data_IF_740788926620
#
_entry.id   IF_740788926620
#
_cell.length_a   1.000
_cell.length_b   1.000
_cell.length_c   1.000
_cell.angle_alpha   90.00
_cell.angle_beta   90.00
_cell.angle_gamma   90.00
#
_symmetry.space_group_name_H-M   'P 1'
#
loop_
_entity.id
_entity.type
_entity.pdbx_description
1 polymer ?
#
# COMPACT_ATOMS: atom_id res chain seq x y z
N UNK A 1 -23.86 42.17 31.99
CA UNK A 1 -24.63 41.34 30.52
C UNK A 1 -23.94 41.39 29.64
N UNK A 2 -23.12 42.33 29.15
CA UNK A 2 -22.60 42.13 27.68
C UNK A 2 -21.42 41.31 27.61
N UNK A 3 -20.73 41.39 28.40
CA UNK A 3 -19.12 40.34 28.40
C UNK A 3 -19.76 38.79 28.29
N UNK A 4 -20.63 38.07 29.21
CA UNK A 4 -21.67 37.89 29.52
C UNK A 4 -21.96 36.71 27.89
N UNK A 5 -22.65 37.36 27.45
CA UNK A 5 -23.23 37.32 26.04
C UNK A 5 -22.17 37.13 25.09
N UNK A 6 -21.10 37.55 25.26
CA UNK A 6 -19.60 37.23 24.41
C UNK A 6 -19.22 35.86 24.81
N UNK A 7 -19.11 36.06 25.70
CA UNK A 7 -18.46 34.71 26.29
C UNK A 7 -19.16 33.33 25.29
N UNK A 8 -20.21 33.55 26.02
CA UNK A 8 -21.38 32.67 25.36
C UNK A 8 -20.87 32.57 23.67
N UNK A 9 -21.15 33.36 22.99
CA UNK A 9 -20.96 33.39 21.39
C UNK A 9 -19.51 32.73 21.16
N UNK A 10 -18.20 33.10 22.10
CA UNK A 10 -16.78 32.34 21.72
C UNK A 10 -16.77 30.99 21.79
N UNK A 11 -17.54 30.66 23.62
CA UNK A 11 -17.48 28.84 23.45
C UNK A 11 -18.20 28.48 22.65
N UNK A 12 -19.66 28.75 22.43
CA UNK A 12 -20.22 28.22 20.92
C UNK A 12 -18.92 28.16 19.37
N UNK A 13 -18.47 28.63 19.14
CA UNK A 13 -17.69 29.08 17.97
C UNK A 13 -16.37 27.48 18.31
N UNK A 14 -15.84 27.92 19.84
CA UNK A 14 -14.96 26.98 19.83
C UNK A 14 -15.36 25.47 20.27
N UNK A 15 -16.37 25.18 20.62
CA UNK A 15 -17.38 24.04 20.25
C UNK A 15 -17.24 23.51 18.96
N UNK A 16 -18.00 24.02 18.38
CA UNK A 16 -17.87 23.86 17.02
C UNK A 16 -16.64 23.50 15.86
N UNK A 17 -15.86 24.50 16.81
CA UNK A 17 -14.97 24.43 16.17
C UNK A 17 -13.99 22.66 16.30
N UNK A 18 -13.59 22.43 17.42
CA UNK A 18 -13.41 21.42 18.24
C UNK A 18 -14.53 20.24 17.98
N UNK A 19 -15.60 20.24 17.74
CA UNK A 19 -16.30 19.20 16.85
C UNK A 19 -15.75 18.86 15.76
N UNK A 20 -15.91 20.41 14.21
CA UNK A 20 -15.43 20.28 12.97
C UNK A 20 -14.17 19.58 12.56
N UNK A 21 -12.62 19.98 13.61
CA UNK A 21 -11.98 19.39 14.07
C UNK A 21 -11.69 17.83 14.50
N UNK A 22 -12.76 17.38 15.46
CA UNK A 22 -12.42 15.66 15.58
C UNK A 22 -13.53 15.77 14.61
N UNK A 23 -14.18 15.77 13.84
CA UNK A 23 -15.04 15.04 12.89
C UNK A 23 -13.58 15.14 11.54
N UNK A 24 -13.40 16.09 11.24
CA UNK A 24 -12.13 15.92 10.20
C UNK A 24 -10.54 15.35 10.48
N UNK A 25 -10.83 14.74 11.87
CA UNK A 25 -9.38 14.41 12.35
C UNK A 25 -9.67 12.74 12.72
N UNK A 26 -10.22 12.26 11.75
CA UNK A 26 -10.28 10.82 11.71
C UNK A 26 -9.44 10.40 10.55
N UNK A 27 -8.83 11.04 9.73
CA UNK A 27 -8.20 11.27 8.72
C UNK A 27 -6.71 11.88 9.39
N UNK A 28 -6.13 10.91 9.76
CA UNK A 28 -4.44 11.06 9.81
C UNK A 28 -3.99 11.71 8.71
N UNK A 29 -2.86 12.18 8.88
CA UNK A 29 -1.80 12.20 8.04
C UNK A 29 -0.93 11.45 6.79
N UNK A 30 -1.52 10.87 6.28
CA UNK A 30 -1.49 9.47 5.68
C UNK A 30 -2.60 9.36 4.42
N UNK A 31 -2.54 10.28 3.57
CA UNK A 31 -2.98 10.30 2.11
C UNK A 31 -4.02 9.83 2.26
N UNK A 32 -4.82 11.05 2.07
CA UNK A 32 -6.17 10.68 1.30
C UNK A 32 -6.53 9.76 0.46
N UNK A 33 -7.26 9.14 0.05
CA UNK A 33 -8.41 8.12 -0.81
C UNK A 33 -8.30 7.41 -2.07
N UNK A 34 -6.54 7.22 -2.04
CA UNK A 34 -6.03 6.48 -2.82
C UNK A 34 -6.06 4.86 -3.05
N UNK A 35 -7.63 4.28 -3.33
CA UNK A 35 -7.89 2.75 -3.22
C UNK A 35 -6.89 2.62 -4.56
N UNK A 36 -5.56 2.22 -4.50
CA UNK A 36 -4.67 1.66 -5.29
C UNK A 36 -5.17 0.51 -6.20
N UNK A 37 -6.22 0.76 -7.53
CA UNK A 37 -6.77 -0.22 -8.26
C UNK A 37 -5.94 -1.56 -8.26
N UNK A 38 -6.20 -2.92 -7.84
CA UNK A 38 -5.25 -4.02 -7.77
C UNK A 38 -5.37 -4.41 -9.46
N UNK A 39 -4.21 -4.31 -9.90
CA UNK A 39 -3.56 -5.00 -11.34
C UNK A 39 -4.15 -7.09 -10.92
N UNK A 40 -4.90 -7.26 -11.44
CA UNK A 40 -5.01 -9.02 -11.37
C UNK A 40 -4.03 -9.60 -12.41
N UNK A 41 -3.30 -10.21 -12.01
CA UNK A 41 -1.95 -10.75 -13.04
C UNK A 41 -3.08 -11.22 -13.95
N UNK A 42 -2.23 -11.30 -15.37
CA UNK A 42 -2.70 -12.05 -17.26
C UNK A 42 -3.34 -13.08 -16.56
N UNK A 43 -2.66 -13.86 -16.18
CA UNK A 43 -3.02 -15.67 -15.86
C UNK A 43 -3.49 -15.98 -14.51
N UNK A 44 -4.53 -16.13 -14.06
CA UNK A 44 -5.02 -16.63 -12.19
C UNK A 44 -4.11 -18.10 -12.04
N UNK A 45 -4.00 -18.95 -13.47
CA UNK A 45 -3.72 -19.92 -13.22
C UNK A 45 -2.21 -20.41 -12.09
N UNK A 46 -1.76 -20.73 -10.97
CA UNK A 46 -0.84 -20.98 -11.10
C UNK A 46 0.18 -21.53 -11.36
N UNK A 47 -0.45 -23.10 -12.40
CA UNK A 47 0.30 -23.99 -13.05
C UNK A 47 0.90 -23.63 -14.11
N UNK A 48 0.36 -22.51 -14.86
CA UNK A 48 1.08 -22.39 -15.88
C UNK A 48 2.88 -21.64 -15.43
N UNK A 49 2.90 -21.52 -14.15
CA UNK A 49 4.44 -20.52 -14.03
C UNK A 49 5.20 -22.07 -12.94
N UNK A 50 6.17 -22.36 -13.88
CA UNK A 50 6.88 -23.45 -13.20
C UNK A 50 7.93 -22.86 -12.60
N UNK A 51 8.53 -21.39 -12.84
CA UNK A 51 9.08 -20.92 -11.96
C UNK A 51 8.95 -19.77 -10.66
N UNK A 52 8.75 -19.96 -9.66
CA UNK A 52 9.20 -19.09 -8.19
C UNK A 52 10.04 -18.54 -7.46
N UNK A 53 10.04 -17.73 -7.46
CA UNK A 53 11.25 -16.90 -6.24
C UNK A 53 10.58 -16.20 -5.58
N UNK A 54 11.10 -16.50 -4.06
CA UNK A 54 10.39 -15.59 -2.73
C UNK A 54 11.48 -14.89 -2.31
N UNK A 55 11.12 -13.69 -2.15
CA UNK A 55 11.96 -12.30 -1.66
C UNK A 55 11.17 -11.47 -0.13
N UNK A 56 11.93 -11.28 0.67
CA UNK A 56 11.73 -10.36 1.76
C UNK A 56 12.06 -9.03 1.89
N UNK A 57 10.67 -8.67 2.00
CA UNK A 57 10.35 -7.04 1.63
C UNK A 57 10.34 -6.01 3.40
N UNK A 58 11.54 -5.57 3.79
CA UNK A 58 11.23 -4.91 5.22
C UNK A 58 10.30 -4.14 5.27
N UNK A 59 9.78 -3.40 4.61
CA UNK A 59 9.29 -1.57 4.55
C UNK A 59 7.90 -2.17 4.22
N UNK A 60 7.09 -3.33 3.99
CA UNK A 60 6.30 -3.48 4.01
C UNK A 60 5.02 -3.99 4.91
N UNK A 61 4.46 -2.23 5.38
CA UNK A 61 3.80 -2.67 7.00
C UNK A 61 2.16 -1.98 5.91
N UNK A 62 1.69 -1.92 5.37
CA UNK A 62 0.62 -1.08 4.76
C UNK A 62 0.00 -2.30 3.45
N UNK A 63 -1.24 -2.58 3.51
CA UNK A 63 -2.12 -3.06 2.75
C UNK A 63 -1.89 -2.50 1.29
N UNK A 64 -1.85 -0.76 1.41
CA UNK A 64 -1.40 -0.17 -0.33
C UNK A 64 0.24 -0.21 -0.54
N UNK A 65 1.02 -0.94 0.46
CA UNK A 65 2.51 -1.62 0.02
C UNK A 65 2.66 -2.60 -0.83
N UNK A 66 2.04 -2.94 0.09
CA UNK A 66 1.29 -4.79 -1.31
C UNK A 66 0.64 -4.00 -2.50
N UNK A 67 -0.09 -3.85 -2.38
CA UNK A 67 -1.21 -3.18 -3.47
C UNK A 67 0.15 -2.87 -4.33
N UNK A 68 1.39 -2.14 -3.81
CA UNK A 68 1.64 -1.42 -5.13
C UNK A 68 2.89 -2.01 -5.48
N UNK A 69 3.37 -2.81 -5.07
CA UNK A 69 4.54 -4.25 -5.07
C UNK A 69 3.67 -5.06 -6.32
N UNK A 70 2.97 -5.49 -5.35
CA UNK A 70 2.06 -6.55 -6.80
C UNK A 70 1.42 -5.93 -7.86
N UNK A 71 1.19 -4.25 -8.24
CA UNK A 71 0.86 -3.97 -9.28
C UNK A 71 2.29 -3.97 -10.31
N UNK A 72 3.63 -3.41 -9.37
CA UNK A 72 4.94 -3.15 -10.24
C UNK A 72 4.86 -4.48 -10.95
N UNK A 73 4.80 -5.49 -10.13
CA UNK A 73 5.46 -6.94 -10.80
C UNK A 73 3.73 -7.87 -11.72
N UNK A 74 2.65 -7.08 -11.51
CA UNK A 74 2.16 -7.72 -12.42
C UNK A 74 2.08 -7.14 -13.47
N UNK A 75 2.06 -5.68 -13.28
CA UNK A 75 2.78 -4.96 -14.69
C UNK A 75 3.72 -5.43 -15.52
N UNK A 76 5.12 -6.74 -15.13
CA UNK A 76 5.26 -7.30 -15.96
C UNK A 76 4.57 -8.89 -16.60
N UNK A 77 5.25 -8.30 -18.30
CA UNK A 77 4.67 -9.99 -18.62
C UNK A 77 4.81 -11.36 -18.20
N UNK A 78 3.82 -12.41 -18.23
CA UNK A 78 4.30 -13.38 -17.94
C UNK A 78 4.70 -13.66 -16.28
N UNK A 79 4.34 -12.44 -15.54
CA UNK A 79 4.71 -12.52 -14.33
C UNK A 79 3.45 -12.40 -13.41
N UNK A 80 3.48 -13.09 -12.29
CA UNK A 80 2.48 -13.50 -11.39
C UNK A 80 3.01 -13.24 -10.04
N UNK A 81 2.62 -12.02 -8.97
CA UNK A 81 2.88 -11.92 -7.90
C UNK A 81 2.02 -12.14 -6.71
N UNK A 82 2.38 -12.86 -5.70
CA UNK A 82 1.72 -13.24 -4.58
C UNK A 82 2.37 -12.74 -3.27
N UNK A 83 1.43 -12.02 -2.51
CA UNK A 83 2.36 -11.35 -1.46
C UNK A 83 1.50 -11.66 -0.21
N UNK A 84 2.30 -11.86 1.09
CA UNK A 84 2.32 -12.41 2.37
C UNK A 84 2.72 -11.49 3.03
N UNK A 85 1.60 -10.46 3.62
CA UNK A 85 1.63 -9.44 4.45
C UNK A 85 2.08 -10.02 5.91
N UNK A 86 1.94 -11.02 6.60
CA UNK A 86 1.89 -11.64 7.66
C UNK A 86 3.44 -11.99 7.80
N UNK A 87 4.20 -12.08 6.89
CA UNK A 87 5.96 -13.03 6.84
C UNK A 87 6.48 -12.02 6.22
N UNK A 88 6.00 -10.66 5.67
CA UNK A 88 6.67 -9.99 4.82
C UNK A 88 7.17 -10.52 4.02
N UNK A 89 6.20 -11.03 3.52
CA UNK A 89 7.26 -12.17 1.96
C UNK A 89 6.16 -11.81 0.61
N UNK A 90 7.26 -11.50 -0.70
CA UNK A 90 6.29 -11.56 -1.90
C UNK A 90 7.14 -12.77 -2.94
N UNK A 91 6.33 -13.63 -3.32
CA UNK A 91 6.38 -14.70 -4.11
C UNK A 91 6.01 -13.99 -5.78
N UNK A 92 7.31 -14.27 -6.41
CA UNK A 92 7.41 -13.95 -7.91
C UNK A 92 7.33 -15.53 -8.55
N UNK A 93 5.96 -15.50 -8.86
CA UNK A 93 5.78 -16.51 -9.86
C UNK A 93 6.00 -16.08 -11.95
N UNK A 94 7.12 -16.88 -12.56
CA UNK A 94 7.57 -16.37 -13.91
C UNK A 94 7.00 -17.25 -14.31
N UNK A 95 6.56 -17.21 -16.05
CA UNK A 95 6.62 -18.31 -17.08
C UNK A 95 8.00 -18.59 -17.72
N UNK A 96 9.07 -18.23 -17.64
CA UNK A 96 10.16 -17.70 -17.98
C UNK A 96 11.50 -17.60 -17.11
N UNK A 97 12.57 -18.11 -17.18
CA UNK A 97 13.69 -17.99 -16.13
C UNK A 97 13.78 -17.14 -15.53
N UNK A 98 13.81 -17.40 -14.00
CA UNK A 98 13.60 -16.03 -12.99
C UNK A 98 15.08 -15.64 -13.22
N UNK A 99 15.09 -13.97 -13.62
CA UNK A 99 16.30 -13.43 -13.17
C UNK A 99 16.03 -12.30 -12.10
N UNK A 100 16.76 -12.93 -11.10
CA UNK A 100 16.73 -11.87 -9.43
C UNK A 100 16.66 -10.55 -9.72
N UNK A 101 18.11 -10.41 -10.53
CA UNK A 101 18.39 -9.04 -10.89
C UNK A 101 17.65 -8.14 -11.53
N UNK A 102 16.53 -8.30 -12.57
CA UNK A 102 15.30 -7.96 -12.98
C UNK A 102 14.37 -7.82 -12.19
N UNK A 103 13.74 -8.46 -11.49
CA UNK A 103 12.92 -8.71 -10.33
C UNK A 103 13.31 -7.76 -9.39
N UNK A 104 14.37 -7.75 -8.29
CA UNK A 104 14.92 -6.86 -8.10
C UNK A 104 15.03 -5.46 -8.27
N UNK A 105 15.18 -5.23 -9.26
CA UNK A 105 15.07 -3.69 -9.90
C UNK A 105 13.70 -3.08 -9.85
N UNK A 106 12.80 -4.38 -10.57
CA UNK A 106 11.28 -3.64 -10.52
C UNK A 106 10.73 -3.42 -9.53
N UNK A 107 11.70 -3.91 -7.90
CA UNK A 107 10.69 -4.03 -6.68
C UNK A 107 11.57 -2.47 -6.23
N UNK A 108 12.75 -2.03 -6.80
CA UNK A 108 13.32 -0.83 -6.52
C UNK A 108 13.00 -0.09 -7.07
N UNK A 109 12.56 -0.02 -8.24
CA UNK A 109 11.47 0.71 -8.76
C UNK A 109 10.55 1.02 -8.47
N UNK A 110 9.97 0.42 -7.89
CA UNK A 110 8.41 0.46 -6.92
C UNK A 110 8.74 1.42 -5.54
N UNK A 111 10.07 1.83 -5.24
CA UNK A 111 10.40 2.14 -3.78
C UNK A 111 11.01 1.32 -2.98
N UNK A 112 10.84 0.43 -2.84
CA UNK A 112 10.91 -0.92 -2.23
C UNK A 112 12.45 -1.52 -1.88
N UNK A 113 12.96 -1.68 -0.93
CA UNK A 113 14.03 -3.08 -0.83
C UNK A 113 13.77 -3.98 -0.89
N UNK A 114 13.99 -5.22 -1.46
CA UNK A 114 14.14 -6.58 -0.81
C UNK A 114 15.27 -7.40 -0.83
N UNK A 115 15.16 -8.33 -0.20
CA UNK A 115 16.28 -9.41 0.10
C UNK A 115 15.80 -11.05 -0.27
N UNK A 116 16.93 -11.71 -1.12
CA UNK A 116 15.72 -13.22 -1.59
C UNK A 116 16.56 -13.73 -0.24
N UNK A 117 15.42 -14.64 -0.11
CA UNK A 117 15.42 -15.78 0.88
C UNK A 117 16.20 -17.15 0.40
#
# INVERSE_FOLDING_TARGET
MATVIIGVIIAIFFIYGIRHMLTSSKEGCCSTGDHLQKIKPEDTNKKHYPYSTSFTVQDMHCANCATKISNALNSQKDTMASINLTKKEVTVLTKQEPNINTITSAIHHAGYSCQIK
#
